data_IF_679951915551
#
_entry.id   IF_679951915551
#
_cell.length_a   1.000
_cell.length_b   1.000
_cell.length_c   1.000
_cell.angle_alpha   90.00
_cell.angle_beta   90.00
_cell.angle_gamma   90.00
#
_symmetry.space_group_name_H-M   'P 1'
#
loop_
_entity.id
_entity.type
_entity.pdbx_description
1 polymer ?
#
# COMPACT_ATOMS: atom_id res chain seq x y z
N UNK A 1 1.01 -15.31 -0.12
CA UNK A 1 2.62 -14.83 0.57
C UNK A 1 3.51 -14.88 -0.98
N UNK A 2 4.23 -15.64 -1.33
CA UNK A 2 4.82 -15.87 -2.27
C UNK A 2 4.76 -14.73 -3.20
N UNK A 3 3.54 -15.35 -4.18
CA UNK A 3 2.80 -14.69 -5.47
C UNK A 3 2.73 -13.19 -5.03
N UNK A 4 2.41 -12.76 -4.00
CA UNK A 4 2.23 -11.10 -3.63
C UNK A 4 3.76 -10.68 -3.99
N UNK A 5 4.80 -11.24 -3.15
CA UNK A 5 6.27 -10.40 -3.09
C UNK A 5 6.28 -10.55 -4.42
N UNK A 6 6.47 -11.40 -5.65
CA UNK A 6 6.80 -11.44 -6.74
C UNK A 6 6.38 -10.07 -7.36
N UNK A 7 5.05 -10.04 -7.49
CA UNK A 7 3.63 -8.79 -7.48
C UNK A 7 4.61 -7.72 -7.26
N UNK A 8 4.87 -6.91 -5.92
CA UNK A 8 5.40 -6.34 -5.27
C UNK A 8 6.98 -6.10 -5.56
N UNK A 9 8.09 -7.07 -6.17
CA UNK A 9 8.91 -6.48 -7.10
C UNK A 9 8.76 -5.91 -8.13
N UNK A 10 7.95 -6.95 -8.65
CA UNK A 10 7.31 -6.18 -9.88
C UNK A 10 7.05 -4.55 -9.98
N UNK A 11 6.32 -4.77 -9.47
CA UNK A 11 5.42 -2.75 -9.10
C UNK A 11 6.51 -2.27 -8.71
N UNK A 12 7.54 -2.34 -7.63
CA UNK A 12 8.35 -1.68 -7.58
C UNK A 12 9.55 -1.63 -8.72
N UNK A 13 9.92 -2.15 -9.55
CA UNK A 13 10.39 -1.92 -10.86
C UNK A 13 9.52 -1.24 -11.68
N UNK A 14 8.30 -1.41 -11.79
CA UNK A 14 7.29 -0.57 -13.10
C UNK A 14 7.56 0.93 -12.35
N UNK A 15 7.40 0.81 -10.91
CA UNK A 15 6.66 2.40 -10.34
C UNK A 15 8.45 3.39 -10.66
N UNK A 16 9.65 2.72 -10.62
CA UNK A 16 11.11 2.96 -10.77
C UNK A 16 11.36 3.17 -12.06
N UNK A 17 10.67 3.06 -13.40
CA UNK A 17 11.31 2.36 -14.61
C UNK A 17 10.05 3.27 -15.59
N UNK A 18 8.65 3.22 -15.20
CA UNK A 18 7.96 3.71 -16.24
C UNK A 18 6.69 4.55 -16.20
N UNK A 19 6.14 4.61 -14.30
CA UNK A 19 5.51 4.95 -14.16
C UNK A 19 5.41 5.97 -13.10
N UNK A 20 5.34 7.49 -12.36
CA UNK A 20 5.80 8.10 -11.28
C UNK A 20 4.21 7.80 -10.22
N UNK A 21 4.54 6.51 -10.23
CA UNK A 21 2.82 6.47 -9.41
C UNK A 21 3.71 5.23 -8.05
N UNK A 22 3.21 5.37 -7.10
CA UNK A 22 3.41 4.68 -6.02
C UNK A 22 2.98 3.23 -5.96
N UNK A 23 2.88 2.58 -6.76
CA UNK A 23 2.42 1.36 -6.78
C UNK A 23 1.93 0.28 -5.78
N UNK A 24 3.43 0.38 -4.92
CA UNK A 24 3.89 -0.80 -4.26
C UNK A 24 2.84 -0.02 -3.00
N UNK A 25 3.18 1.27 -2.80
CA UNK A 25 2.23 1.85 -1.89
C UNK A 25 1.06 1.42 -1.62
N UNK A 26 0.52 1.73 -2.90
CA UNK A 26 -0.92 1.43 -3.14
C UNK A 26 -1.74 -0.22 -2.59
N UNK A 27 -0.66 -0.79 -3.59
CA UNK A 27 -1.05 -2.24 -3.07
C UNK A 27 -0.95 -2.37 -1.61
N UNK A 28 -0.07 -2.25 -0.64
CA UNK A 28 0.32 -2.33 0.58
C UNK A 28 -0.92 -1.66 1.42
N UNK A 29 -1.75 -0.03 1.16
CA UNK A 29 -2.61 -0.24 2.00
C UNK A 29 -4.06 -0.72 1.30
N UNK A 30 -3.94 -1.20 -0.02
CA UNK A 30 -5.60 -1.54 -0.51
C UNK A 30 -5.42 -3.29 0.48
N UNK A 31 -4.11 -4.17 0.44
CA UNK A 31 -4.30 -5.19 1.18
C UNK A 31 -4.24 -4.87 2.79
N UNK A 32 -3.75 -4.11 3.76
CA UNK A 32 -4.00 -3.37 4.71
C UNK A 32 -5.29 -2.89 5.32
N UNK A 33 -5.74 -2.68 4.27
CA UNK A 33 -7.13 -2.53 4.21
C UNK A 33 -8.11 -3.65 4.44
N UNK A 34 -8.33 -4.42 2.96
CA UNK A 34 -8.40 -6.02 3.33
C UNK A 34 -8.83 -6.81 4.87
N UNK A 35 -7.15 -6.62 4.75
CA UNK A 35 -6.66 -7.96 6.09
C UNK A 35 -5.69 -6.95 7.21
N UNK A 36 -5.99 -6.78 8.29
CA UNK A 36 -5.08 -5.80 9.57
C UNK A 36 -4.31 -7.57 9.89
N UNK A 37 -3.12 -7.40 9.17
CA UNK A 37 -1.98 -8.46 9.72
C UNK A 37 -0.67 -7.76 9.89
N UNK A 38 0.12 -7.95 11.18
CA UNK A 38 1.87 -8.10 11.07
C UNK A 38 2.08 -8.11 10.05
N UNK A 39 2.20 -8.98 9.15
CA UNK A 39 3.09 -9.46 7.90
C UNK A 39 2.67 -8.53 7.04
N UNK A 40 1.80 -7.31 7.33
CA UNK A 40 1.91 -5.97 6.04
C UNK A 40 2.38 -4.65 6.89
N UNK A 41 3.42 -5.17 7.94
CA UNK A 41 4.46 -4.12 8.28
C UNK A 41 5.87 -4.40 7.92
N UNK A 42 6.04 -5.39 7.99
CA UNK A 42 7.34 -6.01 7.37
C UNK A 42 7.72 -6.14 6.19
N UNK A 43 6.33 -6.16 5.25
CA UNK A 43 6.04 -6.40 4.09
C UNK A 43 6.67 -4.59 3.74
N UNK A 44 5.69 -3.55 4.16
CA UNK A 44 6.01 -2.18 4.02
C UNK A 44 7.73 -2.22 4.07
N UNK A 45 8.17 -2.13 5.41
CA UNK A 45 9.28 -2.18 5.55
C UNK A 45 10.34 -3.04 4.50
N UNK A 46 10.15 -3.47 3.86
CA UNK A 46 10.88 -4.50 3.32
C UNK A 46 10.80 -3.54 1.93
N UNK A 47 9.86 -3.53 1.31
CA UNK A 47 9.42 -2.77 0.43
C UNK A 47 9.55 -1.28 0.03
N UNK A 48 9.57 -0.72 1.05
CA UNK A 48 10.04 0.56 1.60
C UNK A 48 11.76 0.39 1.54
N UNK A 49 12.71 -0.58 1.86
CA UNK A 49 13.88 -0.38 1.83
C UNK A 49 14.26 -0.47 0.03
N UNK A 50 13.36 -1.47 -0.46
CA UNK A 50 13.40 -1.79 -1.82
C UNK A 50 13.35 -0.72 -2.39
N UNK A 51 12.08 0.27 -2.75
CA UNK A 51 11.59 1.32 -3.39
C UNK A 51 13.26 2.68 -3.19
N UNK A 52 13.44 2.47 -1.87
CA UNK A 52 14.68 3.89 -1.50
C UNK A 52 15.32 2.93 -2.31
N UNK A 53 15.95 2.49 -2.43
CA UNK A 53 17.05 1.67 -3.06
C UNK A 53 17.17 1.62 -4.54
N UNK A 54 16.10 1.27 -4.97
CA UNK A 54 15.82 1.54 -6.66
C UNK A 54 15.23 2.69 -6.91
N UNK A 55 14.86 3.91 -6.31
CA UNK A 55 14.74 5.53 -6.14
C UNK A 55 15.82 5.86 -6.41
N UNK A 56 17.20 5.76 -5.58
CA UNK A 56 18.27 6.15 -5.37
C UNK A 56 17.89 7.68 -4.14
N UNK A 57 16.94 6.95 -3.04
CA UNK A 57 16.30 7.45 -2.31
C UNK A 57 16.99 7.30 -0.48
N UNK A 58 17.32 7.89 0.31
CA UNK A 58 17.58 7.84 1.85
C UNK A 58 16.83 6.71 2.20
N UNK A 59 17.22 5.26 2.12
CA UNK A 59 16.69 4.10 2.66
C UNK A 59 15.81 4.00 4.14
N UNK A 60 16.36 4.72 4.85
CA UNK A 60 15.68 4.75 6.28
C UNK A 60 14.45 5.70 6.30
N UNK A 61 14.04 6.45 5.40
CA UNK A 61 13.34 7.98 5.23
C UNK A 61 11.87 7.10 4.51
N UNK A 62 12.10 6.69 3.61
CA UNK A 62 11.25 6.00 3.11
C UNK A 62 10.57 4.54 3.58
N UNK A 63 10.96 3.84 4.31
CA UNK A 63 10.68 2.77 4.94
C UNK A 63 9.99 2.90 5.92
N UNK A 64 10.52 4.11 7.19
CA UNK A 64 10.08 4.51 7.89
C UNK A 64 8.08 5.13 7.15
N UNK A 65 8.45 6.21 6.01
CA UNK A 65 7.03 6.30 5.28
C UNK A 65 5.93 5.42 5.44
N UNK A 66 6.45 4.33 4.72
CA UNK A 66 5.29 3.14 4.16
C UNK A 66 5.36 2.73 5.78
N UNK A 67 5.84 2.39 6.62
CA UNK A 67 5.39 1.73 7.90
C UNK A 67 4.21 2.99 8.36
N UNK A 68 4.28 3.92 8.63
CA UNK A 68 3.10 4.93 8.94
C UNK A 68 1.92 5.09 8.35
N UNK A 69 2.03 4.94 6.99
CA UNK A 69 1.19 4.62 6.38
C UNK A 69 0.32 3.53 6.06
N UNK A 70 1.12 2.05 6.72
CA UNK A 70 0.11 0.79 6.46
C UNK A 70 -0.32 0.59 7.99
N UNK A 71 0.61 1.25 8.77
CA UNK A 71 -0.04 1.51 10.39
C UNK A 71 -1.37 2.17 10.16
N UNK A 72 -1.48 3.35 9.55
CA UNK A 72 -2.37 4.06 9.82
C UNK A 72 -3.60 3.22 9.02
N UNK A 73 -3.29 2.81 7.93
CA UNK A 73 -4.48 1.90 7.19
C UNK A 73 -4.88 0.56 8.40
N UNK A 74 -4.19 -0.04 8.70
CA UNK A 74 -4.35 -0.85 9.57
C UNK A 74 -5.37 -0.46 11.09
N UNK A 75 -4.83 0.78 11.49
CA UNK A 75 -5.61 1.17 12.68
C UNK A 75 -6.98 1.68 11.89
N UNK A 76 -7.39 2.17 10.98
CA UNK A 76 -8.71 2.68 9.88
C UNK A 76 -9.55 1.37 9.53
N UNK A 77 -8.84 0.18 9.28
CA UNK A 77 -9.63 -1.16 9.01
C UNK A 77 -10.04 -1.86 10.15
N UNK A 78 -9.91 -1.41 11.34
CA UNK A 78 -10.73 -1.98 12.53
C UNK A 78 -11.65 -1.31 12.50
N UNK A 79 -11.76 -0.08 12.31
CA UNK A 79 -13.05 1.19 12.17
C UNK A 79 -13.97 0.31 11.38
N UNK A 80 -15.67 0.47 11.61
CA UNK A 80 -16.43 0.52 11.38
C UNK A 80 -16.59 1.17 9.78
N UNK A 81 -15.61 1.71 9.37
CA UNK A 81 -15.30 2.45 8.29
C UNK A 81 -15.14 1.19 7.19
N UNK A 82 -14.68 0.11 7.53
CA UNK A 82 -13.77 -0.68 6.51
C UNK A 82 -14.63 -1.48 5.48
N UNK A 83 -16.13 -1.14 6.25
CA UNK A 83 -17.22 -2.23 5.44
C UNK A 83 -17.68 -1.24 4.50
N UNK A 84 -17.28 -0.47 4.10
CA UNK A 84 -17.91 0.44 2.34
C UNK A 84 -16.54 0.09 1.54
N UNK A 85 -16.37 -0.43 0.65
CA UNK A 85 -15.39 -0.57 -0.66
C UNK A 85 -15.32 1.07 -1.10
N UNK A 86 -16.01 1.81 -1.33
CA UNK A 86 -16.20 3.32 -1.63
C UNK A 86 -15.09 3.81 -0.77
N UNK A 87 -14.69 3.79 0.45
CA UNK A 87 -14.10 4.72 0.73
C UNK A 87 -12.52 4.64 0.63
N UNK A 88 -12.00 3.50 0.32
CA UNK A 88 -10.73 3.19 -0.17
C UNK A 88 -10.10 4.18 -1.00
N UNK A 89 -10.67 4.88 -1.75
CA UNK A 89 -10.24 6.02 -2.80
C UNK A 89 -10.19 7.07 -2.12
N UNK A 90 -11.03 7.89 -1.24
CA UNK A 90 -10.26 9.04 -0.55
C UNK A 90 -9.72 8.73 0.70
N UNK A 91 -9.75 7.17 1.29
CA UNK A 91 -8.56 6.86 2.29
C UNK A 91 -7.07 7.29 1.55
N UNK A 92 -6.91 6.08 0.02
CA UNK A 92 -5.75 6.78 -0.53
C UNK A 92 -5.28 7.60 -0.89
N UNK A 93 -6.53 8.47 -1.34
CA UNK A 93 -5.76 9.89 -1.83
C UNK A 93 -5.07 10.68 -0.61
N UNK A 94 -5.67 10.66 0.43
CA UNK A 94 -4.85 11.47 1.56
C UNK A 94 -3.71 10.74 2.06
N UNK A 95 -3.93 9.49 2.06
CA UNK A 95 -2.92 8.68 2.32
C UNK A 95 -1.42 8.62 1.79
N UNK A 96 -1.65 9.11 0.09
CA UNK A 96 -0.68 9.24 -0.89
C UNK A 96 -0.35 10.06 -1.13
N UNK A 97 -1.64 11.50 -0.97
CA UNK A 97 -0.96 13.12 -0.62
C UNK A 97 0.26 13.16 0.66
N UNK A 98 -0.51 12.42 1.55
CA UNK A 98 0.79 12.51 2.64
C UNK A 98 1.98 12.28 2.47
N UNK A 99 2.35 10.73 1.82
CA UNK A 99 3.47 10.57 1.54
C UNK A 99 4.17 11.28 0.59
N UNK A 100 3.49 11.80 -0.49
CA UNK A 100 4.41 12.87 -1.32
C UNK A 100 4.72 14.02 -1.25
N UNK A 101 3.34 14.29 -0.02
CA UNK A 101 4.23 15.87 1.06
C UNK A 101 5.19 15.81 1.66
N UNK A 102 5.57 14.89 2.38
CA UNK A 102 6.58 14.32 2.86
C UNK A 102 8.17 14.20 1.88
N UNK A 103 7.94 13.34 1.14
CA UNK A 103 8.77 13.35 0.01
C UNK A 103 9.34 14.60 -0.80
N UNK A 104 8.27 15.57 -1.36
CA UNK A 104 8.51 16.64 -1.68
C UNK A 104 9.36 18.05 -0.63
N UNK A 105 8.53 17.66 0.56
CA UNK A 105 9.54 18.50 1.63
C UNK A 105 11.19 17.68 1.97
N UNK A 106 11.27 16.34 1.75
CA UNK A 106 12.52 16.34 1.98
C UNK A 106 13.55 16.51 0.63
N UNK A 107 13.09 15.98 -0.16
CA UNK A 107 13.85 16.32 -1.56
C UNK A 107 13.81 17.51 -2.31
N UNK A 108 13.13 18.74 -1.50
CA UNK A 108 13.50 20.10 -2.18
C UNK A 108 12.65 20.06 -3.64
N UNK A 109 11.70 18.88 -3.96
CA UNK A 109 10.89 18.50 -5.40
C UNK A 109 9.81 18.91 -5.32
N UNK A 110 8.77 19.54 -6.51
CA UNK A 110 7.48 19.97 -6.84
C UNK A 110 6.69 18.54 -6.26
N UNK A 111 5.64 18.55 -5.75
CA UNK A 111 4.83 17.57 -5.39
C UNK A 111 4.04 17.62 -6.75
N UNK A 112 4.01 16.38 -7.08
CA UNK A 112 3.32 15.81 -8.68
C UNK A 112 2.02 15.60 -8.22
N UNK A 113 0.90 16.59 -7.95
CA UNK A 113 -0.49 16.17 -7.43
C UNK A 113 -1.11 14.96 -8.50
N UNK A 114 -0.68 15.48 -10.01
CA UNK A 114 -1.53 14.75 -10.75
C UNK A 114 -1.49 12.80 -10.48
N UNK A 115 0.01 12.88 -10.18
CA UNK A 115 -0.03 11.15 -9.85
C UNK A 115 -0.69 10.70 -8.77
N UNK A 116 -0.63 11.54 -7.98
CA UNK A 116 -1.98 11.14 -7.13
C UNK A 116 -3.59 10.93 -6.99
N UNK A 117 -3.59 11.88 -8.03
CA UNK A 117 -5.26 11.56 -8.36
C UNK A 117 -5.47 10.26 -8.96
N UNK A 118 -4.44 9.78 -9.84
CA UNK A 118 -4.62 8.98 -10.49
C UNK A 118 -4.51 7.45 -9.71
N UNK A 119 -3.77 7.69 -8.73
CA UNK A 119 -3.30 6.38 -8.28
C UNK A 119 -4.74 6.26 -6.75
N UNK A 120 -5.16 7.33 -6.22
CA UNK A 120 -6.51 7.54 -6.08
C UNK A 120 -7.52 6.43 -6.33
N UNK A 121 -7.90 7.13 -8.33
CA UNK A 121 -8.64 6.16 -8.49
C UNK A 121 -8.23 4.92 -8.96
N UNK A 122 -7.29 4.40 -8.99
CA UNK A 122 -6.59 3.36 -9.57
C UNK A 122 -6.76 2.30 -8.01
N UNK A 123 -7.14 2.59 -6.66
CA UNK A 123 -7.12 2.39 -5.56
C UNK A 123 -8.02 0.93 -5.64
N UNK A 124 -9.43 1.77 -6.27
CA UNK A 124 -10.75 1.08 -6.26
C UNK A 124 -10.48 -0.24 -7.45
N UNK A 125 -10.21 -0.23 -8.34
CA UNK A 125 -10.00 -1.64 -8.97
C UNK A 125 -9.13 -2.15 -8.13
N UNK A 126 -7.65 -1.91 -8.04
CA UNK A 126 -6.52 -2.62 -7.14
C UNK A 126 -6.80 -3.10 -5.87
N UNK A 127 -8.37 -2.60 -5.23
CA UNK A 127 -8.58 -2.96 -4.08
C UNK A 127 -9.47 -4.60 -4.65
N UNK A 128 -10.34 -4.58 -5.31
CA UNK A 128 -11.20 -5.56 -5.95
C UNK A 128 -10.15 -6.61 -6.40
N UNK A 129 -9.20 -6.52 -7.13
CA UNK A 129 -8.05 -7.38 -7.36
C UNK A 129 -7.40 -7.78 -6.41
N UNK A 130 -6.93 -7.17 -5.17
CA UNK A 130 -6.82 -7.80 -3.92
C UNK A 130 -7.45 -8.41 -3.00
N UNK A 131 -8.67 -8.29 -3.17
CA UNK A 131 -9.81 -8.62 -2.38
C UNK A 131 -9.83 -10.38 -2.92
N UNK A 132 -9.94 -10.42 -4.37
CA UNK A 132 -10.33 -11.30 -4.87
C UNK A 132 -9.33 -12.42 -4.54
N UNK A 133 -7.66 -11.55 -4.61
CA UNK A 133 -6.72 -12.76 -4.75
C UNK A 133 -6.64 -13.08 -3.24
N UNK A 134 -6.70 -12.53 -2.28
CA UNK A 134 -7.05 -12.65 -0.85
C UNK A 134 -7.98 -13.86 -0.38
N UNK A 135 -9.45 -13.80 -1.24
CA UNK A 135 -9.94 -14.68 -1.32
C UNK A 135 -9.88 -16.29 -1.52
N UNK A 136 -9.24 -16.00 -3.09
CA UNK A 136 -9.14 -17.49 -3.97
C UNK A 136 -7.05 -17.92 -3.28
N UNK A 137 -6.40 -17.06 -2.80
CA UNK A 137 -4.69 -17.32 -2.78
C UNK A 137 -4.76 -17.97 -0.83
N UNK A 138 -5.13 -17.27 -0.66
CA UNK A 138 -4.93 -17.65 1.16
C UNK A 138 -6.59 -18.30 1.84
N UNK A 139 -5.89 -19.68 2.40
CA UNK A 139 -6.92 -20.58 2.48
C UNK A 139 -7.14 -20.03 3.88
N UNK A 140 -8.24 -20.05 4.00
CA UNK A 140 -8.61 -19.62 5.86
C UNK A 140 -8.68 -20.74 6.62
N UNK A 141 -8.15 -20.77 7.44
CA UNK A 141 -8.54 -21.98 9.38
C UNK A 141 -9.67 -22.15 9.13
N UNK A 142 -10.60 -23.05 8.72
CA UNK A 142 -11.72 -23.27 9.12
C UNK A 142 -12.10 -23.39 10.08
N UNK A 143 -13.29 -22.55 10.91
CA UNK A 143 -13.44 -21.67 12.13
C UNK A 143 -13.92 -23.48 12.76
N UNK A 144 -13.28 -24.12 13.45
CA UNK A 144 -14.11 -25.27 14.11
C UNK A 144 -14.90 -24.42 14.85
N UNK A 145 -15.99 -24.68 14.58
CA UNK A 145 -17.11 -24.58 15.62
C UNK A 145 -16.97 -25.87 16.78
N UNK A 146 -16.33 -25.25 18.00
CA UNK A 146 -16.30 -26.24 19.30
C UNK A 146 -17.94 -26.53 19.60
N UNK A 147 -18.64 -27.61 18.70
CA UNK A 147 -19.55 -28.02 19.90
C UNK A 147 -19.79 -28.85 20.82
#
# INVERSE_FOLDING_TARGET
MKALIIILILAAFLQTTILPVDFVLLILICRAYVRSEKENLSLAFAFGLLTAHLSLISLGLYSIIYLVIVQAVQILSRSNLAGNPLLIVPISMILLTLSEFINSVLTNTTMEFSGVIIAALLSLPAFYLVKLWEERFIVRKEIKLRV
#
